data_IF_889197889134
#
_entry.id   IF_889197889134
#
_cell.length_a   1.000
_cell.length_b   1.000
_cell.length_c   1.000
_cell.angle_alpha   90.00
_cell.angle_beta   90.00
_cell.angle_gamma   90.00
#
_symmetry.space_group_name_H-M   'P 1'
#
loop_
_entity.id
_entity.type
_entity.pdbx_description
1 polymer ?
#
# COMPACT_ATOMS: atom_id res chain seq x y z
N UNK A 1 52.36 6.07 19.20
CA UNK A 1 50.92 5.98 18.40
C UNK A 1 51.15 5.00 17.86
N UNK A 2 50.20 3.94 17.96
CA UNK A 2 50.10 2.69 17.09
C UNK A 2 49.47 2.97 16.31
N UNK A 3 49.61 2.84 15.13
CA UNK A 3 49.31 2.96 13.63
C UNK A 3 48.60 1.38 13.52
N UNK A 4 46.92 1.87 13.37
CA UNK A 4 45.93 0.65 13.20
C UNK A 4 46.12 0.96 11.54
N UNK A 5 47.03 -0.47 11.01
CA UNK A 5 47.09 -0.80 9.95
C UNK A 5 44.89 -1.28 9.67
N UNK A 6 44.55 -0.77 8.52
CA UNK A 6 43.78 -0.91 8.73
C UNK A 6 43.76 -1.87 7.30
N UNK A 7 43.55 -3.47 7.28
CA UNK A 7 43.54 -4.74 6.46
C UNK A 7 42.36 -4.92 5.91
N UNK A 8 42.16 -4.36 4.05
CA UNK A 8 40.58 -4.25 3.82
C UNK A 8 40.40 -5.80 3.51
N UNK A 9 41.47 -6.54 3.37
CA UNK A 9 41.35 -8.33 3.44
C UNK A 9 41.13 -9.16 4.90
N UNK A 10 41.05 -8.26 6.03
CA UNK A 10 40.73 -8.90 7.10
C UNK A 10 39.33 -10.21 6.64
N UNK A 11 39.36 -11.35 6.88
CA UNK A 11 38.21 -12.48 6.71
C UNK A 11 37.19 -11.99 7.12
N UNK A 12 36.55 -11.42 8.55
CA UNK A 12 35.05 -10.33 8.29
C UNK A 12 35.28 -9.65 7.27
N UNK A 13 35.74 -8.59 7.30
CA UNK A 13 35.55 -7.85 5.82
C UNK A 13 34.93 -8.64 4.43
N UNK A 14 35.62 -9.53 4.49
CA UNK A 14 35.16 -10.37 3.33
C UNK A 14 34.10 -10.79 3.32
N UNK A 15 33.77 -11.51 4.75
CA UNK A 15 32.53 -12.43 4.78
C UNK A 15 31.46 -11.09 4.57
N UNK A 16 31.55 -9.77 5.46
CA UNK A 16 30.65 -9.10 5.18
C UNK A 16 29.86 -8.12 4.05
N UNK A 17 31.22 -8.27 2.98
CA UNK A 17 31.16 -7.69 2.15
C UNK A 17 30.61 -9.04 1.00
N UNK A 18 30.41 -10.08 1.14
CA UNK A 18 29.87 -11.50 0.44
C UNK A 18 28.33 -11.69 0.76
N UNK A 19 28.34 -11.31 2.02
CA UNK A 19 26.79 -10.86 2.84
C UNK A 19 26.02 -10.17 1.78
N UNK A 20 26.73 -8.54 2.18
CA UNK A 20 26.29 -7.64 1.16
C UNK A 20 25.81 -8.03 -0.33
N UNK A 21 26.46 -8.45 -1.12
CA UNK A 21 26.53 -8.86 -2.42
C UNK A 21 24.96 -9.77 -2.02
N UNK A 22 25.10 -10.96 -1.68
CA UNK A 22 23.91 -12.29 -1.24
C UNK A 22 22.97 -11.57 -0.97
N UNK A 23 22.44 -10.37 0.11
CA UNK A 23 21.34 -9.45 0.26
C UNK A 23 20.77 -8.49 -0.68
N UNK A 24 21.75 -8.23 -1.82
CA UNK A 24 22.01 -7.42 -2.70
C UNK A 24 20.70 -8.22 -3.81
N UNK A 25 21.61 -9.29 -4.12
CA UNK A 25 20.81 -10.33 -5.48
C UNK A 25 19.72 -10.86 -4.83
N UNK A 26 19.71 -11.46 -3.60
CA UNK A 26 18.01 -11.23 -2.89
C UNK A 26 17.28 -10.44 -3.10
N UNK A 27 17.66 -9.16 -2.74
CA UNK A 27 16.61 -7.87 -2.77
C UNK A 27 16.46 -7.65 -4.42
N UNK A 28 17.41 -7.39 -4.92
CA UNK A 28 16.88 -7.08 -6.60
C UNK A 28 16.35 -8.24 -7.46
N UNK A 29 17.06 -9.41 -7.27
CA UNK A 29 16.63 -10.56 -8.33
C UNK A 29 15.67 -11.44 -7.53
N UNK A 30 15.83 -12.14 -6.38
CA UNK A 30 14.98 -12.88 -5.72
C UNK A 30 13.80 -12.74 -5.45
N UNK A 31 14.02 -11.65 -4.27
CA UNK A 31 12.73 -11.12 -3.47
C UNK A 31 11.50 -10.29 -4.59
N UNK A 32 11.81 -9.82 -5.59
CA UNK A 32 11.18 -9.59 -6.66
C UNK A 32 10.28 -10.79 -7.39
N UNK A 33 11.20 -11.59 -7.75
CA UNK A 33 10.70 -12.89 -8.04
C UNK A 33 9.69 -13.44 -7.73
N UNK A 34 9.74 -13.94 -6.11
CA UNK A 34 9.07 -14.81 -5.05
C UNK A 34 7.61 -13.49 -4.64
N UNK A 35 8.13 -12.41 -4.76
CA UNK A 35 6.89 -11.70 -4.75
C UNK A 35 5.78 -11.88 -6.38
N UNK A 36 6.13 -11.47 -7.48
CA UNK A 36 5.40 -11.60 -8.36
C UNK A 36 4.78 -12.72 -8.50
N UNK A 37 5.65 -13.81 -7.84
CA UNK A 37 4.83 -15.32 -8.38
C UNK A 37 4.13 -15.64 -7.29
N UNK A 38 3.78 -14.78 -6.08
CA UNK A 38 2.81 -14.93 -4.65
C UNK A 38 1.25 -14.25 -5.63
N UNK A 39 1.66 -13.14 -6.09
CA UNK A 39 0.93 -12.19 -6.37
C UNK A 39 0.32 -12.91 -7.51
N UNK A 40 1.08 -13.62 -8.50
CA UNK A 40 0.42 -13.88 -9.93
C UNK A 40 -0.13 -15.13 -9.51
N UNK A 41 0.32 -16.21 -8.24
CA UNK A 41 -0.23 -17.42 -8.19
C UNK A 41 -1.84 -16.97 -7.06
N UNK A 42 -2.30 -16.25 -6.85
CA UNK A 42 -2.96 -14.90 -5.75
C UNK A 42 -4.10 -14.90 -6.72
N UNK A 43 -4.13 -13.91 -8.09
CA UNK A 43 -4.57 -13.66 -8.68
C UNK A 43 -5.21 -15.09 -9.81
N UNK A 44 -3.82 -15.83 -10.65
CA UNK A 44 -4.50 -17.64 -10.80
C UNK A 44 -5.73 -18.01 -9.79
N UNK A 45 -5.70 -17.94 -8.83
CA UNK A 45 -6.49 -18.77 -7.91
C UNK A 45 -8.23 -18.39 -8.15
N UNK A 46 -8.12 -16.78 -8.31
CA UNK A 46 -9.31 -16.04 -8.60
C UNK A 46 -9.84 -16.27 -9.80
N UNK A 47 -9.16 -16.90 -10.61
CA UNK A 47 -9.68 -17.26 -12.25
C UNK A 47 -9.23 -16.59 -12.97
N UNK A 48 -7.79 -15.58 -13.32
CA UNK A 48 -7.12 -14.81 -14.11
C UNK A 48 -6.27 -15.39 -14.48
N UNK A 49 -5.95 -15.37 -15.63
CA UNK A 49 -4.52 -15.88 -17.00
C UNK A 49 -3.65 -15.34 -15.56
N UNK A 50 -2.27 -16.20 -16.35
CA UNK A 50 -1.10 -15.80 -15.77
C UNK A 50 -0.39 -13.90 -15.96
N UNK A 51 -1.06 -14.13 -17.30
CA UNK A 51 -0.99 -13.32 -17.94
C UNK A 51 -1.92 -11.59 -17.59
N UNK A 52 -2.88 -11.80 -17.37
CA UNK A 52 -3.59 -11.01 -16.66
C UNK A 52 -3.09 -10.83 -15.11
N UNK A 53 -3.14 -11.97 -14.66
CA UNK A 53 -2.72 -11.94 -13.23
C UNK A 53 -1.19 -10.55 -13.21
N UNK A 54 -0.53 -10.80 -14.23
CA UNK A 54 0.78 -9.85 -14.00
C UNK A 54 0.42 -8.46 -14.75
N UNK A 55 -0.21 -8.45 -15.95
CA UNK A 55 -0.74 -7.19 -16.13
C UNK A 55 -1.64 -6.30 -15.31
N UNK A 56 -2.63 -6.91 -14.67
CA UNK A 56 -2.90 -6.33 -12.80
C UNK A 56 -2.13 -6.15 -12.34
N UNK A 57 -1.41 -6.59 -12.03
CA UNK A 57 -0.36 -6.22 -10.94
C UNK A 57 0.60 -4.80 -11.50
N UNK A 58 0.97 -4.95 -12.76
CA UNK A 58 1.50 -3.66 -13.37
C UNK A 58 0.90 -2.58 -13.28
N UNK A 59 -0.45 -2.58 -13.85
CA UNK A 59 -1.42 -2.14 -13.89
C UNK A 59 -1.61 -0.55 -12.56
N UNK A 60 -1.61 -2.05 -11.09
CA UNK A 60 -2.05 -1.24 -10.17
C UNK A 60 -0.39 -0.58 -9.72
N UNK A 61 0.24 -1.22 -10.03
CA UNK A 61 1.93 -0.38 -9.68
C UNK A 61 2.22 0.70 -10.29
N UNK A 62 2.10 1.14 -11.57
CA UNK A 62 1.80 2.26 -12.06
C UNK A 62 0.59 2.94 -12.13
N UNK A 63 -0.40 2.69 -12.02
CA UNK A 63 -1.71 3.56 -11.71
C UNK A 63 -1.60 4.07 -10.26
N UNK A 64 -0.59 3.26 -9.08
CA UNK A 64 -0.24 3.91 -7.37
C UNK A 64 0.33 5.20 -7.63
N UNK A 65 0.52 5.62 -9.32
CA UNK A 65 1.40 7.58 -8.94
C UNK A 65 0.45 7.91 -9.32
N UNK A 66 -0.55 8.13 -9.69
CA UNK A 66 -1.95 8.73 -10.07
C UNK A 66 -3.05 8.62 -9.34
N UNK A 67 -2.95 10.03 -8.62
CA UNK A 67 -4.21 10.43 -7.92
C UNK A 67 -5.22 11.12 -8.95
N UNK A 68 -6.53 11.05 -8.78
CA UNK A 68 -7.35 11.87 -8.96
C UNK A 68 -8.12 12.31 -8.25
N UNK A 69 -8.11 13.72 -8.47
CA UNK A 69 -8.94 15.13 -7.56
C UNK A 69 -10.13 14.80 -7.87
N UNK A 70 -10.69 14.54 -6.31
CA UNK A 70 -12.12 14.34 -6.05
C UNK A 70 -12.62 15.88 -5.77
N UNK A 71 -12.36 16.24 -4.90
CA UNK A 71 -12.45 17.43 -3.92
C UNK A 71 -11.51 18.04 -3.25
N UNK A 72 -11.75 19.53 -3.17
CA UNK A 72 -10.63 20.59 -2.96
C UNK A 72 -11.51 20.73 -1.46
N UNK A 73 -10.86 20.66 -0.30
CA UNK A 73 -11.39 21.17 1.31
C UNK A 73 -10.74 22.43 2.01
N UNK A 74 -11.39 23.88 1.93
CA UNK A 74 -10.70 24.70 2.36
C UNK A 74 -10.61 24.50 3.67
N UNK A 75 -9.64 24.45 4.72
CA UNK A 75 -9.53 24.91 5.80
C UNK A 75 -9.27 25.92 6.60
N UNK A 76 -9.98 26.27 7.55
CA UNK A 76 -9.63 27.28 8.17
C UNK A 76 -8.72 27.30 9.41
N UNK A 77 -7.92 28.69 8.84
CA UNK A 77 -6.63 28.43 9.62
C UNK A 77 -6.97 28.28 11.30
N UNK A 78 -6.99 27.50 12.09
CA UNK A 78 -6.93 27.13 13.12
C UNK A 78 -4.97 27.17 14.07
N UNK A 79 -4.89 28.07 14.51
CA UNK A 79 -3.33 28.78 15.00
C UNK A 79 -3.00 27.51 16.33
N UNK A 80 -2.05 26.70 16.65
CA UNK A 80 -0.87 27.59 16.01
C UNK A 80 0.18 26.44 15.15
N UNK A 81 1.29 27.24 15.17
CA UNK A 81 2.17 25.69 14.23
C UNK A 81 2.10 24.30 14.78
N UNK A 82 1.92 23.41 13.97
CA UNK A 82 2.30 22.07 14.57
C UNK A 82 3.05 21.58 13.71
N UNK A 83 4.41 21.86 14.47
CA UNK A 83 5.98 20.78 14.00
C UNK A 83 5.84 20.11 15.13
N UNK A 84 5.06 19.04 15.08
CA UNK A 84 5.59 18.05 16.18
C UNK A 84 5.45 16.53 15.66
N UNK A 85 6.19 15.54 16.28
CA UNK A 85 5.78 14.43 16.02
C UNK A 85 4.40 13.83 17.01
N UNK A 86 3.54 13.43 16.75
CA UNK A 86 3.01 12.60 17.64
C UNK A 86 2.76 10.91 17.11
N UNK A 87 2.29 10.28 18.04
CA UNK A 87 2.21 8.73 17.62
C UNK A 87 0.52 8.70 18.09
N UNK A 88 0.21 7.29 17.05
CA UNK A 88 -0.73 7.22 16.41
C UNK A 88 -0.65 5.99 16.33
N UNK A 89 -1.74 4.79 16.93
CA UNK A 89 -1.70 3.07 16.50
C UNK A 89 -0.25 2.55 16.78
N UNK A 90 0.58 3.16 17.26
CA UNK A 90 1.83 2.91 17.46
C UNK A 90 3.45 3.76 16.46
N UNK A 91 2.63 3.78 15.61
CA UNK A 91 3.36 5.06 14.59
C UNK A 91 4.00 6.55 14.80
N UNK A 92 4.86 6.86 14.41
CA UNK A 92 4.74 8.23 14.48
C UNK A 92 5.28 8.81 13.58
N UNK A 93 4.46 9.80 13.35
CA UNK A 93 3.73 10.52 12.03
C UNK A 93 4.28 11.98 12.63
N UNK A 94 5.41 12.88 11.55
CA UNK A 94 5.79 14.13 11.16
C UNK A 94 4.19 14.57 11.03
N UNK A 95 3.83 15.89 11.85
CA UNK A 95 2.66 17.08 11.63
C UNK A 95 3.63 17.79 11.25
N UNK A 96 3.43 18.22 9.47
CA UNK A 96 3.89 19.76 9.06
C UNK A 96 2.67 20.77 9.11
N UNK A 97 3.39 22.38 9.26
CA UNK A 97 2.60 23.22 9.01
C UNK A 97 1.00 22.95 8.50
N UNK A 98 0.11 23.16 9.03
CA UNK A 98 -1.49 23.33 8.42
C UNK A 98 -1.44 24.10 6.92
N UNK A 99 -1.77 23.35 6.51
CA UNK A 99 -2.04 23.91 4.56
C UNK A 99 -3.59 24.45 4.57
N UNK A 100 -3.63 25.54 4.20
CA UNK A 100 -5.30 26.02 4.08
C UNK A 100 -6.08 25.50 2.87
N UNK A 101 -5.74 24.43 2.30
CA UNK A 101 -6.25 23.85 1.15
C UNK A 101 -5.70 21.99 0.92
N UNK A 102 -6.94 21.37 1.35
CA UNK A 102 -6.74 20.11 1.13
C UNK A 102 -7.49 19.25 -0.19
N UNK A 103 -6.38 18.93 -0.73
CA UNK A 103 -7.04 18.23 -2.12
C UNK A 103 -7.44 16.59 -1.58
N UNK A 104 -9.04 16.35 -1.75
CA UNK A 104 -8.99 14.97 -1.72
C UNK A 104 -8.91 14.23 -3.05
N UNK A 105 -8.16 13.04 -2.95
CA UNK A 105 -8.22 12.70 -4.25
C UNK A 105 -8.33 11.23 -4.17
N UNK A 106 -8.52 10.30 -5.15
CA UNK A 106 -8.26 8.63 -5.27
C UNK A 106 -7.24 8.10 -6.30
N UNK A 107 -6.97 7.80 -5.39
CA UNK A 107 -5.35 6.22 -6.19
C UNK A 107 -6.05 5.63 -7.31
N UNK A 108 -5.35 5.36 -8.42
CA UNK A 108 -5.69 4.50 -9.43
C UNK A 108 -5.49 3.24 -8.85
N UNK A 109 -4.15 2.99 -8.36
CA UNK A 109 -3.51 2.15 -8.37
C UNK A 109 -3.98 1.39 -7.21
N UNK A 110 -4.08 2.31 -6.07
CA UNK A 110 -4.51 1.61 -4.84
C UNK A 110 -6.11 1.35 -4.26
N UNK A 111 -6.66 2.09 -5.17
CA UNK A 111 -8.50 1.85 -4.91
C UNK A 111 -9.06 1.77 -6.28
N UNK A 112 -8.68 2.13 -6.91
CA UNK A 112 -9.78 2.26 -8.49
C UNK A 112 -10.00 0.86 -9.13
N UNK A 113 -8.34 0.57 -9.63
CA UNK A 113 -8.42 -0.70 -10.05
C UNK A 113 -8.78 -1.99 -8.98
N UNK A 114 -8.46 -1.90 -7.75
CA UNK A 114 -9.04 -2.89 -6.86
C UNK A 114 -10.59 -2.37 -7.15
N UNK A 115 -11.03 -2.14 -7.26
CA UNK A 115 -12.80 -1.53 -6.93
C UNK A 115 -13.22 -2.64 -8.53
N UNK A 116 -12.39 -1.65 -9.40
CA UNK A 116 -12.74 -2.50 -10.61
C UNK A 116 -12.80 -4.18 -10.94
N UNK A 117 -11.67 -4.55 -10.83
CA UNK A 117 -11.43 -6.20 -10.10
C UNK A 117 -12.45 -6.64 -9.73
N UNK A 118 -12.73 -6.11 -8.25
CA UNK A 118 -14.10 -6.37 -6.98
C UNK A 118 -15.07 -6.39 -7.90
N UNK A 119 -15.43 -5.34 -8.60
CA UNK A 119 -16.57 -5.99 -9.62
C UNK A 119 -17.11 -6.53 -10.49
N UNK A 120 -16.14 -6.49 -11.60
CA UNK A 120 -15.45 -7.92 -12.51
C UNK A 120 -15.76 -9.38 -11.55
N UNK A 121 -14.98 -9.41 -10.50
CA UNK A 121 -15.05 -10.71 -10.32
C UNK A 121 -16.53 -10.88 -9.54
N UNK A 122 -17.29 -9.87 -9.09
CA UNK A 122 -18.70 -10.08 -8.40
C UNK A 122 -19.63 -10.33 -9.59
N UNK A 123 -19.39 -9.54 -10.83
CA UNK A 123 -20.24 -9.89 -11.57
C UNK A 123 -20.25 -11.18 -12.60
N UNK A 124 -18.88 -11.82 -12.75
CA UNK A 124 -18.72 -12.86 -12.78
C UNK A 124 -19.55 -13.97 -11.89
N UNK A 125 -19.40 -13.52 -11.27
CA UNK A 125 -20.03 -14.63 -9.52
C UNK A 125 -21.77 -14.62 -9.90
N UNK A 126 -21.92 -13.67 -10.21
CA UNK A 126 -23.77 -13.42 -10.21
C UNK A 126 -24.40 -14.01 -11.49
N UNK A 127 -23.48 -13.07 -12.42
CA UNK A 127 -24.81 -13.29 -13.86
C UNK A 127 -24.09 -14.68 -14.51
N UNK A 128 -22.65 -15.45 -14.38
CA UNK A 128 -22.66 -16.62 -15.01
C UNK A 128 -22.50 -17.43 -13.95
N UNK A 129 -22.53 -17.39 -12.51
CA UNK A 129 -22.82 -18.37 -11.73
C UNK A 129 -23.62 -18.46 -10.46
N UNK A 130 -24.35 -17.68 -11.28
CA UNK A 130 -26.03 -17.86 -10.21
C UNK A 130 -25.49 -17.59 -8.56
N UNK A 131 -24.72 -16.56 -8.26
CA UNK A 131 -24.05 -16.46 -7.15
C UNK A 131 -24.44 -15.57 -6.18
N UNK A 132 -25.71 -15.32 -6.56
CA UNK A 132 -26.77 -14.34 -5.50
C UNK A 132 -26.22 -14.31 -4.14
N UNK A 133 -25.74 -15.41 -3.53
CA UNK A 133 -25.65 -15.81 -1.64
C UNK A 133 -24.45 -15.13 -1.74
N UNK A 134 -23.23 -15.35 -2.48
CA UNK A 134 -21.75 -15.08 -2.57
C UNK A 134 -21.73 -13.44 -2.82
N UNK A 135 -22.70 -12.95 -3.46
CA UNK A 135 -22.95 -11.41 -3.98
C UNK A 135 -23.94 -10.33 -2.65
N UNK A 136 -24.67 -10.98 -1.78
CA UNK A 136 -24.90 -11.10 -0.88
C UNK A 136 -23.97 -10.73 0.59
N UNK A 137 -23.17 -11.65 0.49
CA UNK A 137 -22.23 -11.86 1.55
C UNK A 137 -20.94 -10.68 1.50
N UNK A 138 -20.93 -10.22 0.22
CA UNK A 138 -19.67 -9.36 -0.10
C UNK A 138 -20.28 -8.08 0.16
N UNK A 139 -21.45 -7.46 -0.12
CA UNK A 139 -22.19 -6.57 0.35
C UNK A 139 -22.72 -6.74 1.68
N UNK A 140 -22.43 -7.20 2.84
CA UNK A 140 -22.74 -7.50 4.02
C UNK A 140 -21.34 -6.77 4.69
N UNK A 141 -20.53 -8.01 3.62
CA UNK A 141 -18.65 -7.44 4.04
C UNK A 141 -18.28 -6.39 3.95
N UNK A 142 -18.83 -5.59 3.06
CA UNK A 142 -18.39 -4.65 2.80
C UNK A 142 -18.69 -3.15 3.47
N UNK A 143 -20.53 -4.06 3.90
CA UNK A 143 -21.04 -3.05 4.97
C UNK A 143 -20.32 -3.21 6.46
N UNK A 144 -19.98 -4.24 6.83
CA UNK A 144 -19.31 -4.34 7.95
C UNK A 144 -17.67 -3.96 8.32
N UNK A 145 -17.03 -3.96 6.89
CA UNK A 145 -15.92 -2.92 6.88
C UNK A 145 -16.24 -1.98 6.51
N UNK A 146 -16.52 -1.14 6.28
CA UNK A 146 -16.96 -0.21 6.11
C UNK A 146 -17.15 0.54 7.75
N UNK A 147 -18.73 0.12 8.16
CA UNK A 147 -18.65 0.89 9.23
C UNK A 147 -17.39 0.41 10.79
N UNK A 148 -17.02 -0.78 10.58
CA UNK A 148 -16.12 -1.21 11.75
C UNK A 148 -14.75 0.04 11.03
N UNK A 149 -13.81 0.41 10.21
CA UNK A 149 -13.53 1.11 9.52
C UNK A 149 -13.66 2.83 9.63
N UNK A 150 -15.05 3.19 9.65
CA UNK A 150 -15.89 3.78 10.01
C UNK A 150 -15.47 4.36 11.79
N UNK A 151 -15.92 3.38 13.01
CA UNK A 151 -15.60 3.41 13.98
C UNK A 151 -14.11 3.72 14.63
N UNK A 152 -12.88 3.13 14.02
CA UNK A 152 -11.83 3.75 14.76
C UNK A 152 -10.84 4.27 13.76
N UNK A 153 -11.77 5.05 12.95
CA UNK A 153 -10.80 6.07 12.19
C UNK A 153 -11.28 7.50 12.77
N UNK A 154 -9.64 8.04 12.97
CA UNK A 154 -9.42 9.48 13.44
C UNK A 154 -8.97 10.08 12.88
N UNK A 155 -9.82 11.84 12.39
CA UNK A 155 -9.58 12.30 11.88
C UNK A 155 -8.14 13.36 12.67
N UNK A 156 -7.02 13.46 12.19
CA UNK A 156 -5.85 13.77 12.58
C UNK A 156 -5.44 15.09 12.28
N UNK A 157 -5.54 16.51 12.78
CA UNK A 157 -5.67 17.24 12.41
C UNK A 157 -3.45 17.29 11.62
N UNK A 158 -3.38 17.74 10.22
CA UNK A 158 -2.03 17.67 9.52
C UNK A 158 -1.78 16.06 8.98
N UNK A 159 -2.61 15.57 9.33
CA UNK A 159 -2.07 14.07 9.10
C UNK A 159 -3.27 13.41 8.43
N UNK A 160 -4.37 14.34 8.37
CA UNK A 160 -5.48 13.42 7.63
C UNK A 160 -6.50 12.38 8.58
N UNK A 161 -6.53 11.65 7.63
CA UNK A 161 -7.65 10.33 8.57
C UNK A 161 -6.96 9.40 8.89
N UNK A 162 -6.53 8.83 10.05
CA UNK A 162 -5.83 7.52 10.70
C UNK A 162 -6.90 6.11 10.96
N UNK A 163 -5.99 5.19 10.60
CA UNK A 163 -6.31 3.91 10.58
C UNK A 163 -5.46 2.91 11.36
N UNK A 164 -6.24 2.10 12.34
CA UNK A 164 -4.85 1.54 13.30
C UNK A 164 -4.26 0.63 11.92
#
# INVERSE_FOLDING_TARGET
MDRVVFNPFSPLLIIIFLGLIGLFIFAVLIFPLIFVTAVGATFTRLGFSWQQALLILFLTLAGSFINIPIKTLESRPAAPEYDRYISIYGRLYHISRPVQRTVLAVNVGGALIPVVISLYLLYESVVIGEGYLLFALALVGVAVVTVVTKLVARPVPGLGIATP
#
